data_IF_461533635030
#
_entry.id   IF_461533635030
#
_cell.length_a   1.000
_cell.length_b   1.000
_cell.length_c   1.000
_cell.angle_alpha   90.00
_cell.angle_beta   90.00
_cell.angle_gamma   90.00
#
_symmetry.space_group_name_H-M   'P 1'
#
loop_
_entity.id
_entity.type
_entity.pdbx_description
1 polymer ?
#
# COMPACT_ATOMS: atom_id res chain seq x y z
N UNK A 1 51.47 -68.32 -24.34
CA UNK A 1 50.32 -68.02 -25.14
C UNK A 1 49.13 -68.26 -24.16
N UNK A 2 49.35 -67.89 -23.26
CA UNK A 2 48.52 -66.45 -22.97
C UNK A 2 47.50 -65.95 -23.31
N UNK A 3 46.05 -65.51 -23.25
CA UNK A 3 45.74 -65.12 -22.09
C UNK A 3 44.46 -63.70 -22.47
N UNK A 4 43.22 -64.32 -22.04
CA UNK A 4 42.04 -63.11 -22.12
C UNK A 4 41.46 -62.34 -23.04
N UNK A 5 40.63 -61.88 -23.27
CA UNK A 5 39.38 -61.16 -22.42
C UNK A 5 37.48 -61.63 -23.09
N UNK A 6 36.92 -62.49 -21.90
CA UNK A 6 35.59 -61.70 -22.26
C UNK A 6 34.97 -60.51 -21.18
N UNK A 7 35.09 -59.52 -21.90
CA UNK A 7 33.92 -57.98 -21.38
C UNK A 7 32.87 -58.37 -20.68
N UNK A 8 32.91 -58.84 -19.82
CA UNK A 8 31.28 -58.58 -18.87
C UNK A 8 31.57 -56.90 -18.20
N UNK A 9 30.23 -56.37 -18.52
CA UNK A 9 29.76 -55.08 -18.04
C UNK A 9 28.89 -55.52 -16.69
N UNK A 10 29.52 -54.84 -15.68
CA UNK A 10 28.77 -54.48 -14.68
C UNK A 10 27.89 -53.84 -14.66
N UNK A 11 26.46 -53.44 -14.72
CA UNK A 11 25.75 -52.97 -14.32
C UNK A 11 25.50 -52.47 -13.03
N UNK A 12 25.91 -51.54 -12.59
CA UNK A 12 25.62 -51.13 -11.25
C UNK A 12 23.97 -50.91 -11.33
N UNK A 13 22.99 -51.48 -11.25
CA UNK A 13 21.77 -51.48 -10.41
C UNK A 13 21.49 -50.44 -9.58
N UNK A 14 21.07 -49.31 -9.24
CA UNK A 14 20.56 -48.27 -8.38
C UNK A 14 19.96 -49.07 -7.53
N UNK A 15 20.02 -49.86 -6.10
CA UNK A 15 19.23 -50.29 -5.15
C UNK A 15 18.45 -48.78 -5.00
N UNK A 16 17.21 -48.79 -5.05
CA UNK A 16 15.80 -48.26 -4.73
C UNK A 16 15.91 -48.37 -3.39
N UNK A 17 16.08 -47.60 -2.10
CA UNK A 17 15.95 -47.89 -0.89
C UNK A 17 14.43 -47.44 -0.39
N UNK A 18 13.50 -48.21 -0.34
CA UNK A 18 12.02 -48.30 -0.06
C UNK A 18 12.27 -47.35 1.24
N UNK A 19 11.80 -46.43 1.40
CA UNK A 19 11.84 -45.70 2.96
C UNK A 19 10.85 -46.66 3.86
N UNK A 20 10.81 -46.63 4.94
CA UNK A 20 10.19 -47.45 5.97
C UNK A 20 9.34 -46.84 6.67
N UNK A 21 8.44 -47.33 7.14
CA UNK A 21 6.96 -46.87 7.73
C UNK A 21 7.09 -45.98 8.36
N UNK A 22 7.82 -46.26 9.41
CA UNK A 22 8.50 -45.01 10.70
C UNK A 22 9.16 -43.91 10.17
N UNK A 23 9.79 -43.92 9.10
CA UNK A 23 11.11 -43.11 8.59
C UNK A 23 9.68 -41.85 7.40
N UNK A 24 8.31 -42.70 7.38
CA UNK A 24 7.45 -42.06 6.58
C UNK A 24 6.72 -41.32 7.58
N UNK A 25 6.00 -41.76 9.22
CA UNK A 25 5.60 -41.30 10.20
C UNK A 25 6.30 -40.46 10.77
N UNK A 26 7.71 -40.33 11.20
CA UNK A 26 8.50 -39.19 11.72
C UNK A 26 8.41 -38.05 10.72
N UNK A 27 8.58 -38.41 9.39
CA UNK A 27 8.63 -37.36 8.22
C UNK A 27 7.67 -36.35 8.52
N UNK A 28 6.38 -36.91 8.58
CA UNK A 28 4.54 -36.39 7.93
C UNK A 28 4.59 -35.51 9.74
N UNK A 29 5.35 -36.03 11.03
CA UNK A 29 4.89 -35.49 12.18
C UNK A 29 5.70 -34.26 12.60
N UNK A 30 7.31 -34.19 11.98
CA UNK A 30 7.75 -33.03 11.35
C UNK A 30 7.27 -31.84 10.86
N UNK A 31 6.71 -32.62 9.77
CA UNK A 31 6.19 -31.06 8.87
C UNK A 31 4.81 -30.74 9.50
N UNK A 32 4.19 -31.97 10.21
CA UNK A 32 3.00 -31.22 10.93
C UNK A 32 3.22 -29.91 11.97
N UNK A 33 4.31 -30.46 12.76
CA UNK A 33 5.05 -29.66 13.88
C UNK A 33 5.45 -28.24 13.47
N UNK A 34 6.69 -27.92 11.97
CA UNK A 34 6.56 -26.88 11.56
C UNK A 34 5.59 -26.41 10.54
N UNK A 35 4.35 -27.08 10.16
CA UNK A 35 3.36 -26.38 9.53
C UNK A 35 2.65 -25.67 10.66
N UNK A 36 2.29 -25.77 11.71
CA UNK A 36 1.50 -25.34 12.92
C UNK A 36 2.21 -23.94 13.12
N UNK A 37 3.90 -24.27 13.38
CA UNK A 37 4.95 -22.91 13.93
C UNK A 37 4.64 -21.77 12.67
N UNK A 38 4.41 -22.40 11.13
CA UNK A 38 4.49 -21.27 10.77
C UNK A 38 2.91 -20.61 10.35
N UNK A 39 1.99 -21.00 10.91
CA UNK A 39 0.37 -20.34 10.81
C UNK A 39 0.44 -19.06 11.45
N UNK A 40 1.22 -19.17 12.80
CA UNK A 40 0.65 -18.33 13.98
C UNK A 40 1.28 -17.27 13.90
N UNK A 41 2.92 -16.87 12.98
CA UNK A 41 3.45 -15.99 13.14
C UNK A 41 2.93 -15.33 11.57
N UNK A 42 2.57 -15.70 10.20
CA UNK A 42 1.63 -15.06 9.28
C UNK A 42 1.22 -13.51 9.59
N UNK A 43 -0.11 -13.98 11.03
CA UNK A 43 -1.00 -13.46 11.40
C UNK A 43 -0.29 -11.84 11.98
N UNK A 44 0.41 -11.77 12.66
CA UNK A 44 0.82 -10.38 13.04
C UNK A 44 1.86 -10.07 12.55
N UNK A 45 2.65 -10.82 11.44
CA UNK A 45 3.43 -9.99 10.61
C UNK A 45 2.60 -9.02 9.39
N UNK A 46 1.68 -9.70 8.93
CA UNK A 46 0.55 -9.06 8.26
C UNK A 46 0.26 -7.72 8.39
N UNK A 47 -0.49 -7.89 10.38
CA UNK A 47 -1.00 -6.75 10.42
C UNK A 47 -0.17 -5.21 10.73
N UNK A 48 1.49 -5.99 11.20
CA UNK A 48 2.73 -4.92 11.25
C UNK A 48 2.98 -4.30 10.49
N UNK A 49 2.60 -5.09 9.41
CA UNK A 49 3.02 -4.52 7.78
C UNK A 49 2.16 -3.38 7.32
N UNK A 50 0.95 -4.15 7.33
CA UNK A 50 -0.46 -2.81 7.00
C UNK A 50 0.18 -1.22 7.88
N UNK A 51 0.12 -1.91 9.20
CA UNK A 51 0.52 -0.27 9.99
C UNK A 51 1.52 0.03 9.54
N UNK A 52 2.70 -0.22 9.04
CA UNK A 52 4.09 0.46 8.74
C UNK A 52 3.24 0.77 7.15
N UNK A 53 2.68 0.48 6.44
CA UNK A 53 2.17 0.58 5.13
C UNK A 53 1.48 2.16 5.49
N UNK A 54 0.40 2.03 6.31
CA UNK A 54 -0.77 2.92 6.50
C UNK A 54 0.02 4.14 7.17
N UNK A 55 0.73 4.10 7.57
CA UNK A 55 1.81 5.51 8.58
C UNK A 55 2.59 5.92 7.33
N UNK A 56 3.08 5.50 6.67
CA UNK A 56 4.15 6.01 5.49
C UNK A 56 3.10 6.67 4.68
N UNK A 57 1.92 6.41 4.09
CA UNK A 57 1.09 6.80 3.13
C UNK A 57 0.64 8.20 4.23
N UNK A 58 0.58 8.20 5.54
CA UNK A 58 -0.13 9.87 6.07
C UNK A 58 1.32 10.59 6.49
N UNK A 59 2.42 9.93 6.43
CA UNK A 59 3.61 10.92 6.51
C UNK A 59 3.75 11.60 5.20
N UNK A 60 3.70 10.77 4.07
CA UNK A 60 3.78 10.69 2.76
C UNK A 60 2.62 12.60 2.22
N UNK A 61 1.68 12.43 2.60
CA UNK A 61 0.44 13.04 2.75
C UNK A 61 0.92 14.40 3.87
N UNK A 62 1.26 14.42 5.05
CA UNK A 62 1.52 15.41 6.13
C UNK A 62 3.02 16.26 5.12
N UNK A 63 3.52 15.17 4.12
CA UNK A 63 5.04 16.08 4.02
C UNK A 63 4.49 16.71 2.42
N UNK A 64 3.20 15.99 1.95
CA UNK A 64 2.85 16.76 0.55
C UNK A 64 1.74 18.21 0.89
N UNK A 65 1.45 18.10 1.91
CA UNK A 65 0.64 19.26 2.75
C UNK A 65 1.62 20.13 3.10
N UNK A 66 2.68 19.92 3.56
CA UNK A 66 3.37 20.97 4.36
C UNK A 66 4.36 21.49 2.57
N UNK A 67 4.80 20.77 2.00
CA UNK A 67 5.03 21.11 0.90
C UNK A 67 4.22 22.18 -0.03
N UNK A 68 3.09 22.04 -0.15
CA UNK A 68 2.10 23.10 -0.75
C UNK A 68 2.17 23.74 0.53
N UNK A 69 2.43 23.71 1.24
CA UNK A 69 2.09 25.06 2.52
C UNK A 69 3.45 25.90 2.26
N UNK A 70 4.45 25.45 1.96
CA UNK A 70 5.63 26.20 1.64
C UNK A 70 5.43 26.75 0.49
N UNK A 71 4.79 26.55 -0.67
CA UNK A 71 5.10 27.24 -2.19
C UNK A 71 3.70 27.88 -2.30
N UNK A 72 2.62 27.67 -1.57
CA UNK A 72 1.58 28.00 -2.12
C UNK A 72 0.61 28.77 -0.31
N UNK A 73 -0.30 28.79 -0.52
CA UNK A 73 -1.10 28.63 1.20
C UNK A 73 -1.27 27.72 2.15
N UNK A 74 -1.25 27.78 3.55
CA UNK A 74 -1.70 26.70 4.66
C UNK A 74 -3.24 26.53 4.03
N UNK A 75 -3.57 24.93 4.06
CA UNK A 75 -4.44 24.40 4.12
C UNK A 75 -5.39 24.23 5.52
N UNK A 76 -6.08 25.04 5.65
CA UNK A 76 -6.64 25.09 7.25
C UNK A 76 -8.35 25.38 6.50
N UNK A 77 -8.88 24.28 7.38
CA UNK A 77 -10.51 24.33 7.06
C UNK A 77 -11.19 23.46 7.86
N UNK A 78 -12.53 23.77 8.26
CA UNK A 78 -12.77 22.95 9.07
C UNK A 78 -12.96 21.25 8.49
N UNK A 79 -12.34 20.29 9.12
CA UNK A 79 -12.90 18.87 9.22
C UNK A 79 -13.98 18.24 9.18
N UNK A 80 -15.06 17.42 8.85
CA UNK A 80 -16.19 16.63 9.12
C UNK A 80 -15.90 15.36 9.19
N UNK A 81 -15.65 15.28 10.78
CA UNK A 81 -15.50 13.96 10.47
C UNK A 81 -16.42 13.16 10.54
N UNK A 82 -17.59 13.14 9.87
CA UNK A 82 -18.90 12.57 9.63
C UNK A 82 -18.62 12.07 7.91
N UNK A 83 -17.79 12.55 7.08
CA UNK A 83 -17.93 12.32 5.88
C UNK A 83 -16.66 12.82 5.47
N UNK A 84 -16.24 12.09 4.04
CA UNK A 84 -14.61 11.84 3.45
C UNK A 84 -14.46 12.52 2.50
N UNK A 85 -14.90 13.32 2.43
CA UNK A 85 -15.66 14.17 1.16
C UNK A 85 -14.50 15.70 1.23
N UNK A 86 -13.70 16.10 2.43
CA UNK A 86 -13.00 17.20 2.98
C UNK A 86 -11.69 16.31 2.34
N UNK A 87 -11.45 15.14 2.76
CA UNK A 87 -10.47 14.65 2.37
C UNK A 87 -10.10 14.58 1.09
N UNK A 88 -11.27 13.94 0.44
CA UNK A 88 -10.91 14.23 -1.24
C UNK A 88 -10.74 15.19 -1.85
N UNK A 89 -11.04 16.68 -1.24
CA UNK A 89 -11.04 17.59 -1.60
C UNK A 89 -9.43 18.34 -1.70
N UNK A 90 -8.92 18.17 -0.13
CA UNK A 90 -7.62 18.55 0.53
C UNK A 90 -6.56 17.08 -0.81
N UNK A 91 -6.77 15.94 -0.83
CA UNK A 91 -6.15 15.20 -1.80
C UNK A 91 -6.47 15.98 -3.33
N UNK A 92 -7.67 16.29 -4.04
CA UNK A 92 -7.79 16.57 -4.95
C UNK A 92 -6.62 17.86 -5.26
N UNK A 93 -6.52 18.83 -4.38
CA UNK A 93 -5.96 19.75 -4.44
C UNK A 93 -4.52 19.60 -4.46
N UNK A 94 -4.23 18.80 -3.32
CA UNK A 94 -2.67 18.19 -3.42
C UNK A 94 -1.96 17.60 -5.04
N UNK A 95 -3.36 16.96 -5.74
CA UNK A 95 -2.88 16.43 -6.73
C UNK A 95 -3.04 17.29 -7.99
N UNK A 96 -3.24 18.52 -7.83
CA UNK A 96 -3.34 19.77 -8.62
C UNK A 96 -2.14 20.07 -9.40
N UNK A 97 -2.54 20.38 -10.59
CA UNK A 97 -1.03 21.38 -11.52
C UNK A 97 -1.97 21.95 -12.33
N UNK A 98 -1.22 23.27 -12.42
CA UNK A 98 -1.75 24.09 -13.50
C UNK A 98 -1.95 23.75 -14.73
N UNK A 99 -2.88 23.77 -15.66
CA UNK A 99 -2.75 23.30 -17.12
C UNK A 99 -1.59 24.89 -18.01
N UNK A 100 -0.57 23.66 -18.63
CA UNK A 100 0.42 24.32 -19.80
C UNK A 100 -0.50 25.16 -20.34
N UNK A 101 -0.81 26.17 -20.21
CA UNK A 101 -1.17 27.26 -21.27
C UNK A 101 -2.01 28.54 -20.70
N UNK A 102 -2.24 28.13 -19.26
CA UNK A 102 -2.91 29.38 -18.55
C UNK A 102 -1.95 30.75 -18.50
N UNK A 103 -1.61 31.52 -19.68
CA UNK A 103 -0.39 32.70 -19.60
C UNK A 103 -1.60 33.71 -18.28
N UNK A 104 -2.87 33.66 -18.36
CA UNK A 104 -3.71 34.97 -18.42
C UNK A 104 -3.55 34.48 -16.51
N UNK A 105 -3.44 33.39 -15.76
CA UNK A 105 -3.82 33.09 -14.75
C UNK A 105 -2.36 32.74 -13.94
N UNK A 106 -1.57 33.16 -14.37
CA UNK A 106 -0.27 32.99 -13.62
C UNK A 106 0.35 34.02 -12.30
N UNK A 107 -0.76 33.54 -11.47
CA UNK A 107 -0.58 34.03 -10.20
C UNK A 107 0.61 33.44 -9.23
N UNK A 108 1.76 33.62 -9.08
CA UNK A 108 2.63 33.43 -8.49
C UNK A 108 3.09 32.48 -7.41
N UNK A 109 2.17 31.55 -7.79
CA UNK A 109 2.20 30.49 -6.71
C UNK A 109 1.63 28.67 -7.52
N UNK A 110 2.23 28.09 -8.77
CA UNK A 110 1.78 26.87 -8.50
C UNK A 110 2.76 26.10 -9.05
N UNK A 111 3.46 24.99 -8.47
CA UNK A 111 4.32 23.92 -9.06
C UNK A 111 3.71 22.83 -8.42
N UNK A 112 2.14 22.41 -8.21
CA UNK A 112 1.74 20.47 -7.84
C UNK A 112 2.60 19.69 -9.72
N UNK A 113 2.41 18.59 -9.54
CA UNK A 113 1.46 17.75 -7.96
C UNK A 113 2.32 17.46 -7.10
N UNK A 114 1.86 17.99 -5.97
CA UNK A 114 2.50 17.52 -4.24
C UNK A 114 2.53 16.22 -4.02
N UNK A 115 1.61 15.29 -4.58
CA UNK A 115 0.81 14.16 -4.59
C UNK A 115 0.66 13.32 -5.69
N UNK A 116 1.26 12.15 -5.93
CA UNK A 116 1.19 11.73 -6.94
C UNK A 116 -0.62 11.75 -7.63
N UNK A 117 -0.82 11.61 -9.11
CA UNK A 117 -2.13 12.37 -10.08
C UNK A 117 -2.74 10.84 -10.40
N UNK A 118 -2.12 9.85 -10.26
CA UNK A 118 -2.45 8.64 -10.49
C UNK A 118 -3.49 7.58 -9.45
N UNK A 119 -2.85 8.74 -7.86
CA UNK A 119 -3.96 8.01 -6.79
C UNK A 119 -5.40 8.03 -6.73
N UNK A 120 -5.92 7.16 -6.25
CA UNK A 120 -7.62 7.05 -6.58
C UNK A 120 -8.38 6.17 -6.06
N UNK A 121 -7.80 6.99 -4.43
CA UNK A 121 -8.37 5.88 -3.08
C UNK A 121 -9.91 5.93 -3.19
N UNK A 122 -10.57 4.91 -2.86
CA UNK A 122 -11.89 5.25 -2.20
C UNK A 122 -12.15 5.73 -1.14
N UNK A 123 -13.38 6.42 -0.44
CA UNK A 123 -12.81 6.88 0.79
C UNK A 123 -14.15 5.43 1.72
N UNK A 124 -14.18 5.77 3.30
CA UNK A 124 -15.02 4.75 3.79
C UNK A 124 -15.14 5.00 4.73
N UNK A 125 -16.20 4.68 5.85
CA UNK A 125 -16.86 4.99 7.26
C UNK A 125 -16.81 3.90 8.29
N UNK A 126 -16.75 2.72 7.47
CA UNK A 126 -16.83 1.61 8.00
C UNK A 126 -15.30 1.26 8.97
N UNK A 127 -15.67 0.50 10.20
CA UNK A 127 -14.70 1.41 11.25
C UNK A 127 -13.52 -0.68 10.98
N UNK A 128 -13.81 -1.50 10.07
CA UNK A 128 -13.16 -2.60 9.89
C UNK A 128 -12.07 -2.08 8.91
N UNK A 129 -12.02 -1.00 8.11
CA UNK A 129 -11.22 -0.60 7.20
C UNK A 129 -9.91 0.20 8.09
N UNK A 130 -8.95 0.48 7.38
CA UNK A 130 -7.90 1.23 8.03
C UNK A 130 -8.38 2.82 6.86
N UNK A 131 -8.29 3.93 8.02
CA UNK A 131 -8.88 5.45 6.92
C UNK A 131 -7.79 6.08 7.75
N UNK A 132 -7.75 7.15 6.86
CA UNK A 132 -6.56 8.39 6.69
C UNK A 132 -7.87 9.35 7.28
N UNK A 133 -8.05 10.48 7.93
CA UNK A 133 -8.84 11.44 8.34
C UNK A 133 -7.92 12.97 7.92
N UNK A 134 -8.37 13.57 7.94
CA UNK A 134 -8.42 14.87 7.23
C UNK A 134 -8.46 15.85 9.10
N UNK A 135 -7.77 16.30 9.63
CA UNK A 135 -7.83 17.24 10.85
C UNK A 135 -8.34 18.23 11.26
N UNK A 136 -8.13 18.74 9.81
CA UNK A 136 -8.18 20.59 9.18
C UNK A 136 -7.34 21.13 9.33
N UNK A 137 -5.82 20.17 9.63
CA UNK A 137 -4.55 21.04 9.43
C UNK A 137 -3.36 19.99 9.26
N UNK A 138 -3.61 18.37 9.24
CA UNK A 138 -2.95 17.22 9.30
C UNK A 138 -3.75 16.43 9.15
N UNK A 139 -3.15 14.88 8.06
CA UNK A 139 -3.66 13.87 8.34
C UNK A 139 -3.42 13.63 9.56
N UNK A 140 -4.09 12.16 9.58
CA UNK A 140 -4.22 11.51 11.14
C UNK A 140 -4.73 9.98 10.07
N UNK A 141 -3.92 9.36 10.99
CA UNK A 141 -4.26 7.72 10.89
C UNK A 141 -5.77 7.08 11.56
N UNK A 142 -6.35 6.58 11.40
CA UNK A 142 -7.49 5.83 12.36
C UNK A 142 -7.45 4.38 11.61
N UNK A 143 -7.10 3.70 13.14
CA UNK A 143 -6.90 2.66 12.75
C UNK A 143 -8.51 1.58 12.90
N UNK A 144 -8.30 0.34 12.56
CA UNK A 144 -9.56 -0.75 12.56
C UNK A 144 -10.07 -0.22 14.16
N UNK A 145 -11.39 -0.25 14.16
CA UNK A 145 -12.00 -0.21 15.27
C UNK A 145 -12.12 1.33 15.77
N UNK A 146 -11.70 2.63 15.19
CA UNK A 146 -11.91 3.74 15.41
C UNK A 146 -12.78 4.33 14.60
N UNK A 147 -13.71 5.27 15.47
CA UNK A 147 -14.97 5.91 14.75
C UNK A 147 -13.95 6.65 13.96
N UNK A 148 -14.96 7.56 12.50
CA UNK A 148 -14.72 8.27 11.52
C UNK A 148 -14.49 8.04 10.28
N UNK A 149 -14.55 8.59 9.45
CA UNK A 149 -14.71 8.76 8.00
C UNK A 149 -13.44 9.07 7.64
N UNK A 150 -12.88 8.52 6.30
CA UNK A 150 -11.78 9.30 5.82
C UNK A 150 -11.23 8.25 4.64
N UNK A 151 -10.22 8.78 3.98
CA UNK A 151 -9.68 8.00 2.85
C UNK A 151 -8.95 6.68 3.09
N UNK A 152 -9.92 5.61 2.66
CA UNK A 152 -9.68 3.85 2.57
C UNK A 152 -8.15 3.55 2.03
N UNK A 153 -6.98 2.80 2.83
CA UNK A 153 -5.74 3.13 2.86
C UNK A 153 -5.89 1.13 1.65
N UNK A 154 -5.91 1.24 0.61
CA UNK A 154 -5.98 -0.07 0.19
C UNK A 154 -4.49 -0.52 0.13
N UNK A 155 -4.26 -1.98 0.78
CA UNK A 155 -3.44 -2.68 0.52
C UNK A 155 -2.91 -3.34 -0.52
N UNK A 156 -3.96 -3.61 -1.68
CA UNK A 156 -3.70 -4.01 -3.24
C UNK A 156 -3.28 -3.24 -3.96
N UNK A 157 -3.01 -1.75 -3.53
CA UNK A 157 -2.71 -1.18 -4.91
C UNK A 157 -3.62 -0.83 -6.38
N UNK A 158 -4.99 -1.50 -6.06
CA UNK A 158 -5.96 -1.30 -6.60
C UNK A 158 -7.15 0.25 -7.16
N UNK A 159 -6.01 0.89 -6.52
CA UNK A 159 -6.70 2.76 -6.05
C UNK A 159 -5.37 3.41 -7.26
N UNK A 160 -4.47 2.58 -8.03
CA UNK A 160 -3.64 3.05 -8.61
C UNK A 160 -4.41 3.40 -9.88
N UNK A 161 -4.17 4.00 -10.56
CA UNK A 161 -4.44 3.78 -12.04
C UNK A 161 -4.12 5.20 -13.07
N UNK A 162 -5.44 5.35 -14.09
CA UNK A 162 -5.57 6.88 -14.60
C UNK A 162 -5.02 7.67 -13.86
N UNK A 163 -4.40 9.21 -14.27
CA UNK A 163 -4.21 10.20 -13.92
C UNK A 163 -5.64 10.60 -13.74
N UNK A 164 -6.05 11.44 -12.36
CA UNK A 164 -7.31 12.30 -12.16
C UNK A 164 -7.14 13.42 -13.24
N UNK A 165 -8.32 13.36 -13.99
CA UNK A 165 -9.09 14.72 -14.95
C UNK A 165 -9.93 15.71 -14.07
N UNK A 166 -9.15 16.78 -13.78
CA UNK A 166 -9.77 17.70 -13.15
C UNK A 166 -10.42 18.31 -14.26
N UNK A 167 -11.73 18.99 -13.59
CA UNK A 167 -12.58 19.76 -14.42
C UNK A 167 -11.92 21.05 -14.72
N UNK A 168 -12.21 21.85 -15.95
CA UNK A 168 -11.76 23.54 -16.35
C UNK A 168 -11.90 24.23 -15.43
N UNK A 169 -13.01 24.26 -14.51
CA UNK A 169 -12.96 25.21 -13.81
C UNK A 169 -13.13 24.76 -12.04
N UNK A 170 -12.10 23.95 -12.03
CA UNK A 170 -11.68 23.66 -10.46
C UNK A 170 -10.32 24.41 -10.22
N UNK A 171 -10.93 24.55 -8.80
CA UNK A 171 -10.06 25.18 -7.91
C UNK A 171 -10.09 24.97 -6.81
N UNK A 172 -8.31 24.47 -6.56
CA UNK A 172 -7.73 23.94 -5.06
C UNK A 172 -8.33 24.51 -3.75
N UNK A 173 -8.50 23.95 -2.99
CA UNK A 173 -9.31 24.17 -1.65
C UNK A 173 -8.47 25.35 -0.90
N UNK A 174 -9.09 26.71 -0.72
CA UNK A 174 -8.84 28.06 -0.28
C UNK A 174 -8.03 28.55 -0.72
N UNK A 175 -7.71 28.45 -2.46
CA UNK A 175 -7.55 29.93 -3.32
C UNK A 175 -7.98 30.96 -3.84
N UNK A 176 -8.75 31.35 -2.26
CA UNK A 176 -9.26 32.85 -2.36
C UNK A 176 -8.54 34.02 -1.09
#
# INVERSE_FOLDING_TARGET
>A
MTHRYSNQRSGQLSRCRAMSLVEITITVAVVGIMASIGLTTYGNITERSKDTVARNLVDTLNKATRNFSHANWDLRFNAVAASAGDEMLVLRSLQWREPDGAADQKEIYYKGPYMRNDWNPATSSDTKDWRIQWTGSAWKLLLPETAGAGIKVNFEATDLGAPYVFPDNFTPVGSR
#
